data_IF_902528634676
#
_entry.id   IF_902528634676
#
_cell.length_a   1.000
_cell.length_b   1.000
_cell.length_c   1.000
_cell.angle_alpha   90.00
_cell.angle_beta   90.00
_cell.angle_gamma   90.00
#
_symmetry.space_group_name_H-M   'P 1'
#
loop_
_entity.id
_entity.type
_entity.pdbx_description
1 polymer ?
#
# COMPACT_ATOMS: atom_id res chain seq x y z
N UNK A 1 32.35 15.94 20.34
CA UNK A 1 31.91 16.87 19.59
C UNK A 1 31.40 15.97 18.49
N UNK A 2 30.00 16.05 18.41
CA UNK A 2 29.83 14.92 17.24
C UNK A 2 29.29 15.61 16.14
N UNK A 3 30.07 14.80 15.23
CA UNK A 3 30.24 14.99 13.99
C UNK A 3 29.00 14.40 12.75
N UNK A 4 27.90 15.65 12.72
CA UNK A 4 26.80 15.24 12.05
C UNK A 4 27.21 14.81 10.54
N UNK A 5 26.59 13.56 10.69
CA UNK A 5 27.03 12.78 8.94
C UNK A 5 25.66 13.62 8.17
N UNK A 6 25.76 14.36 7.04
CA UNK A 6 24.84 14.04 6.12
C UNK A 6 23.73 13.25 5.90
N UNK A 7 22.73 13.92 5.83
CA UNK A 7 21.70 12.92 5.69
C UNK A 7 21.37 13.27 3.88
N UNK A 8 21.96 11.85 3.29
CA UNK A 8 21.65 12.23 1.55
C UNK A 8 20.11 12.41 1.22
N UNK A 9 20.34 13.18 0.46
CA UNK A 9 18.90 13.60 -0.04
C UNK A 9 19.36 12.18 -1.80
N UNK A 10 17.65 11.69 -1.77
CA UNK A 10 17.51 10.76 -3.08
C UNK A 10 16.48 11.41 -3.57
N UNK A 11 16.04 12.04 -4.23
CA UNK A 11 14.98 12.94 -4.49
C UNK A 11 14.52 11.74 -6.09
N UNK A 12 13.46 11.87 -6.67
CA UNK A 12 13.13 11.41 -7.85
C UNK A 12 12.85 9.60 -7.80
N UNK A 13 11.64 9.78 -7.67
CA UNK A 13 11.00 8.84 -9.07
C UNK A 13 9.22 9.07 -9.10
N UNK A 14 8.79 10.03 -9.81
CA UNK A 14 7.86 10.56 -10.12
C UNK A 14 6.75 9.39 -10.91
N UNK A 15 5.66 8.77 -10.09
CA UNK A 15 4.93 8.06 -11.13
C UNK A 15 3.20 8.88 -10.45
N UNK A 16 2.77 9.46 -11.38
CA UNK A 16 1.50 9.99 -11.52
C UNK A 16 0.38 9.55 -10.61
N UNK A 17 -0.22 9.68 -9.44
CA UNK A 17 -1.77 10.16 -9.47
C UNK A 17 -2.31 10.12 -8.03
N UNK A 18 -2.78 10.87 -8.08
CA UNK A 18 -3.90 11.18 -6.46
C UNK A 18 -3.05 11.61 -5.24
N UNK A 19 -2.94 13.05 -4.59
CA UNK A 19 -3.16 13.98 -3.90
C UNK A 19 -3.75 12.74 -2.32
N UNK A 20 -2.97 13.15 -1.65
CA UNK A 20 -3.28 13.61 0.12
C UNK A 20 -2.47 14.55 0.37
N UNK A 21 -2.76 15.72 0.72
CA UNK A 21 -2.17 16.32 0.95
C UNK A 21 -0.93 16.59 2.07
N UNK A 22 -0.16 17.54 2.52
CA UNK A 22 0.79 18.22 3.58
C UNK A 22 0.42 17.61 5.16
N UNK A 23 0.92 17.24 5.20
CA UNK A 23 1.71 17.92 6.58
C UNK A 23 2.75 16.84 7.68
N UNK A 24 4.02 17.80 7.97
CA UNK A 24 5.06 17.93 8.90
C UNK A 24 4.27 17.66 10.40
N UNK A 25 4.46 16.31 10.94
CA UNK A 25 4.41 16.09 11.96
C UNK A 25 5.38 14.85 12.46
N UNK A 26 6.15 14.91 13.49
CA UNK A 26 6.86 13.93 14.23
C UNK A 26 6.19 12.87 14.57
N UNK A 27 6.10 11.91 13.88
CA UNK A 27 5.68 10.46 13.84
C UNK A 27 6.53 9.17 13.47
N UNK A 28 6.32 8.02 13.64
CA UNK A 28 7.12 7.26 14.08
C UNK A 28 7.12 6.87 12.34
N UNK A 29 8.63 7.22 11.29
CA UNK A 29 8.95 6.77 10.28
C UNK A 29 8.13 6.16 9.41
N UNK A 30 7.11 6.67 8.42
CA UNK A 30 6.21 6.15 8.12
C UNK A 30 7.45 4.88 6.99
N UNK A 31 7.24 3.77 6.78
CA UNK A 31 8.20 2.66 5.91
C UNK A 31 8.06 3.99 4.33
N UNK A 32 9.13 3.47 4.12
CA UNK A 32 9.44 3.68 2.51
C UNK A 32 8.69 2.34 1.47
N UNK A 33 7.84 3.09 0.25
CA UNK A 33 7.90 1.98 -0.42
C UNK A 33 8.80 0.86 -1.14
N UNK A 34 10.21 1.22 -0.44
CA UNK A 34 11.02 0.47 -1.16
C UNK A 34 11.52 -0.58 -0.01
N UNK A 35 11.01 0.37 1.19
CA UNK A 35 10.69 -0.92 2.78
C UNK A 35 10.01 -2.00 2.76
N UNK A 36 8.49 -1.87 2.36
CA UNK A 36 7.35 -2.14 2.27
C UNK A 36 7.29 -3.44 1.23
N UNK A 37 8.07 -3.16 0.04
CA UNK A 37 8.39 -3.96 -0.91
C UNK A 37 9.22 -4.95 -0.66
N UNK A 38 10.31 -4.70 0.09
CA UNK A 38 11.00 -5.68 0.73
C UNK A 38 10.61 -6.74 1.51
N UNK A 39 9.79 -6.00 2.13
CA UNK A 39 8.88 -7.32 3.03
C UNK A 39 7.93 -8.20 2.49
N UNK A 40 8.44 -9.38 2.59
CA UNK A 40 7.91 -10.67 1.67
C UNK A 40 7.08 -10.88 2.36
N UNK A 41 6.84 -11.07 3.71
CA UNK A 41 5.54 -11.50 4.49
C UNK A 41 4.48 -10.48 4.07
N UNK A 42 4.84 -9.03 4.46
CA UNK A 42 3.50 -8.34 4.01
C UNK A 42 2.78 -8.51 2.71
N UNK A 43 4.17 -8.38 1.41
CA UNK A 43 3.50 -8.31 0.28
C UNK A 43 3.24 -9.72 -0.57
N UNK A 44 3.14 -10.79 0.51
CA UNK A 44 2.76 -12.51 0.18
C UNK A 44 1.08 -12.06 0.50
N UNK A 45 0.56 -11.34 2.31
CA UNK A 45 0.26 -11.43 2.58
C UNK A 45 -1.35 -10.14 1.77
N UNK A 46 -0.76 -9.25 1.99
CA UNK A 46 -1.34 -8.10 0.68
C UNK A 46 -2.08 -8.84 -0.46
N UNK A 47 -1.15 -9.40 -0.75
CA UNK A 47 -1.42 -10.25 -2.47
C UNK A 47 -2.77 -11.04 -2.47
N UNK A 48 -1.91 -12.45 -1.73
CA UNK A 48 -3.08 -13.40 -1.09
C UNK A 48 -4.35 -12.96 -0.60
N UNK A 49 -4.49 -11.98 0.12
CA UNK A 49 -6.43 -11.03 0.47
C UNK A 49 -6.64 -10.64 -0.46
N UNK A 50 -6.08 -9.63 -1.66
CA UNK A 50 -6.40 -9.04 -2.75
C UNK A 50 -7.14 -10.76 -4.03
N UNK A 51 -5.94 -11.20 -3.29
CA UNK A 51 -6.25 -12.54 -5.04
C UNK A 51 -8.02 -13.24 -4.25
N UNK A 52 -7.85 -13.27 -3.11
CA UNK A 52 -9.20 -14.08 -2.11
C UNK A 52 -10.55 -13.50 -2.30
N UNK A 53 -10.30 -11.99 -2.52
CA UNK A 53 -11.27 -10.95 -2.65
C UNK A 53 -11.43 -10.31 -4.37
N UNK A 54 -10.84 -11.06 -5.06
CA UNK A 54 -11.50 -10.79 -6.44
C UNK A 54 -12.68 -11.03 -6.73
N UNK A 55 -13.23 -9.70 -7.46
CA UNK A 55 -14.35 -9.99 -8.09
C UNK A 55 -14.46 -10.36 -9.42
N UNK A 56 -15.44 -11.00 -9.73
CA UNK A 56 -15.53 -10.79 -11.80
C UNK A 56 -14.98 -9.98 -12.22
N UNK A 57 -15.08 -8.87 -11.84
CA UNK A 57 -14.79 -7.51 -13.03
C UNK A 57 -12.97 -7.23 -12.57
N UNK A 58 -12.56 -8.22 -11.98
CA UNK A 58 -10.90 -8.32 -11.40
C UNK A 58 -10.56 -7.39 -10.64
N UNK A 59 -11.60 -6.25 -9.59
CA UNK A 59 -10.92 -6.13 -8.84
C UNK A 59 -11.54 -6.52 -7.51
N UNK A 60 -11.20 -6.00 -6.52
CA UNK A 60 -10.88 -6.43 -4.90
C UNK A 60 -11.75 -5.39 -4.14
N UNK A 61 -12.70 -5.40 -3.46
CA UNK A 61 -12.85 -4.56 -2.21
C UNK A 61 -12.03 -4.56 -1.26
N UNK A 62 -11.54 -2.96 -0.65
CA UNK A 62 -10.43 -2.43 0.05
C UNK A 62 -11.32 -3.09 1.76
N UNK A 63 -12.54 -3.23 1.83
CA UNK A 63 -12.87 -3.36 2.78
C UNK A 63 -13.22 -5.16 3.52
N UNK A 64 -13.30 -6.18 2.04
CA UNK A 64 -13.23 -7.34 2.16
C UNK A 64 -11.73 -7.81 2.32
N UNK A 65 -10.70 -6.93 1.59
CA UNK A 65 -9.53 -7.36 2.03
C UNK A 65 -8.99 -6.73 2.96
N UNK A 66 -9.49 -6.11 3.41
CA UNK A 66 -8.82 -5.68 5.35
C UNK A 66 -9.64 -6.75 6.16
N UNK A 67 -10.77 -7.11 6.22
CA UNK A 67 -11.40 -8.14 6.74
C UNK A 67 -10.53 -9.21 6.82
N UNK A 68 -10.45 -9.82 5.38
CA UNK A 68 -9.49 -10.89 5.18
C UNK A 68 -8.42 -10.85 6.10
N UNK A 69 -7.51 -10.18 5.67
CA UNK A 69 -6.37 -9.76 6.13
C UNK A 69 -6.15 -9.78 7.74
N UNK A 70 -7.02 -9.51 8.59
CA UNK A 70 -7.26 -9.01 9.82
C UNK A 70 -7.66 -10.24 10.09
N UNK A 71 -8.78 -11.10 9.94
CA UNK A 71 -9.00 -12.87 10.21
C UNK A 71 -7.44 -13.63 10.02
N UNK A 72 -6.72 -13.37 8.80
CA UNK A 72 -5.92 -14.34 8.31
C UNK A 72 -4.55 -14.29 9.68
N UNK A 73 -4.21 -12.97 9.91
CA UNK A 73 -3.30 -12.71 10.64
C UNK A 73 -3.36 -11.83 11.66
N UNK A 74 -2.54 -11.03 12.55
CA UNK A 74 -2.41 -10.31 13.61
C UNK A 74 -1.70 -8.83 12.95
N UNK A 75 -2.34 -8.56 11.74
CA UNK A 75 -1.81 -7.24 10.78
C UNK A 75 -1.80 -6.25 11.15
N UNK A 76 -1.01 -5.31 11.76
CA UNK A 76 -1.63 -3.80 12.03
C UNK A 76 -0.88 -2.75 11.34
N UNK A 77 -1.57 -2.31 10.31
CA UNK A 77 -1.03 -0.73 9.36
C UNK A 77 0.21 -0.01 10.45
N UNK A 78 -0.39 -0.06 11.85
CA UNK A 78 0.64 1.25 12.51
C UNK A 78 2.13 0.43 12.57
N UNK A 79 2.27 -0.85 12.88
CA UNK A 79 3.71 -1.14 12.50
C UNK A 79 4.37 -0.76 11.32
N UNK A 80 3.85 0.04 10.25
CA UNK A 80 4.57 -0.07 9.34
C UNK A 80 4.28 1.49 9.24
N UNK A 81 4.21 2.18 10.31
CA UNK A 81 4.30 3.91 10.33
C UNK A 81 2.71 4.27 9.83
N UNK A 82 1.87 3.54 9.21
CA UNK A 82 0.43 3.78 8.86
C UNK A 82 -0.89 3.88 9.87
N UNK A 83 -1.20 4.95 9.65
CA UNK A 83 -2.99 4.76 10.46
C UNK A 83 -3.82 4.12 9.76
N UNK A 84 -3.82 3.69 8.57
CA UNK A 84 -5.25 3.43 7.62
C UNK A 84 -4.40 2.64 7.09
N UNK A 85 -4.88 0.80 6.54
CA UNK A 85 -4.10 -0.03 5.37
C UNK A 85 -4.67 0.85 4.15
N UNK A 86 -5.35 1.50 3.51
CA UNK A 86 -5.14 2.16 2.48
C UNK A 86 -4.50 2.68 1.83
N UNK A 87 -3.90 3.69 2.89
CA UNK A 87 -2.63 4.36 3.17
C UNK A 87 -1.39 3.62 3.08
N UNK A 88 -1.16 2.73 3.59
CA UNK A 88 -0.39 1.63 3.52
C UNK A 88 -0.09 0.59 2.16
N UNK A 89 -1.40 0.71 1.73
CA UNK A 89 -1.63 -0.63 -0.02
C UNK A 89 -0.85 0.37 -0.63
N UNK A 90 -1.53 1.34 -0.57
CA UNK A 90 -1.23 2.90 -1.66
C UNK A 90 0.30 3.16 -1.78
N UNK A 91 0.91 3.03 -0.61
CA UNK A 91 2.67 3.20 -0.10
C UNK A 91 3.52 2.54 -0.62
N UNK A 92 2.89 0.77 -0.57
CA UNK A 92 3.50 -0.13 -1.62
C UNK A 92 3.39 -0.67 -3.00
N UNK A 93 2.54 0.71 -3.74
CA UNK A 93 2.72 1.14 -5.11
C UNK A 93 2.66 -0.11 -5.63
N UNK A 94 1.98 -1.55 -4.91
CA UNK A 94 2.01 -2.95 -5.77
C UNK A 94 0.33 -3.12 -6.18
N UNK A 95 -0.58 -2.33 -5.87
CA UNK A 95 -2.17 -2.68 -6.53
C UNK A 95 -2.12 -1.24 -6.32
N UNK A 96 -3.21 -1.45 -7.85
CA UNK A 96 -3.73 -0.07 -8.51
C UNK A 96 -5.39 0.31 -7.07
N UNK A 97 -5.26 1.68 -6.91
CA UNK A 97 -6.77 1.56 -6.46
C UNK A 97 -7.67 2.86 -6.80
N UNK A 98 -8.87 2.01 -7.21
CA UNK A 98 -10.05 2.81 -8.14
C UNK A 98 -11.07 3.26 -6.59
N UNK A 99 -11.76 4.07 -7.15
CA UNK A 99 -12.63 4.81 -6.60
C UNK A 99 -14.36 4.97 -7.40
N UNK A 100 -14.90 4.05 -7.38
CA UNK A 100 -16.14 3.69 -7.95
C UNK A 100 -17.32 4.22 -7.38
N UNK A 101 -17.29 5.60 -6.85
CA UNK A 101 -18.48 6.42 -6.34
C UNK A 101 -19.06 6.12 -5.14
N UNK A 102 -18.44 5.01 -4.56
CA UNK A 102 -18.69 4.51 -3.09
C UNK A 102 -17.22 4.91 -1.95
N UNK A 103 -17.78 5.28 -0.97
CA UNK A 103 -16.71 5.74 -0.31
C UNK A 103 -15.56 4.46 -0.09
N UNK A 104 -15.67 3.60 -0.33
CA UNK A 104 -14.62 2.49 -0.33
C UNK A 104 -13.89 2.06 -1.55
N UNK A 105 -12.72 2.43 -1.68
CA UNK A 105 -11.61 1.83 -2.63
C UNK A 105 -11.91 0.87 -3.14
N UNK A 106 -11.73 -0.07 -4.35
CA UNK A 106 -11.57 -0.78 -4.88
C UNK A 106 -9.69 -1.13 -5.46
N UNK A 107 -9.29 -2.34 -5.25
CA UNK A 107 -8.04 -2.97 -4.78
C UNK A 107 -7.69 -4.07 -6.22
N UNK A 108 -6.92 -3.62 -7.35
CA UNK A 108 -6.23 -4.51 -8.22
C UNK A 108 -4.83 -5.10 -8.06
N UNK A 109 -4.75 -5.91 -8.27
CA UNK A 109 -2.92 -6.47 -8.44
C UNK A 109 -2.79 -6.24 -9.55
N UNK A 110 -1.40 -4.64 -10.10
CA UNK A 110 -1.03 -4.29 -11.34
C UNK A 110 -0.59 -5.04 -12.08
N UNK A 111 0.14 -6.36 -11.52
CA UNK A 111 0.31 -7.57 -12.41
C UNK A 111 -0.54 -8.14 -12.79
N UNK A 112 -1.89 -8.65 -12.18
CA UNK A 112 -3.05 -9.14 -12.81
C UNK A 112 -3.60 -8.05 -13.87
N UNK A 113 -3.43 -6.93 -14.03
CA UNK A 113 -3.73 -5.96 -15.29
C UNK A 113 -2.95 -5.81 -16.13
N UNK A 114 -1.38 -6.37 -16.23
CA UNK A 114 -0.60 -6.61 -17.22
C UNK A 114 -1.20 -7.74 -18.01
N UNK A 115 -1.05 -9.24 -16.57
CA UNK A 115 -1.55 -10.27 -17.48
C UNK A 115 -2.68 -10.65 -18.11
N UNK A 116 -3.89 -9.32 -18.09
CA UNK A 116 -5.13 -9.52 -19.11
C UNK A 116 -5.18 -9.08 -20.27
N UNK A 117 -3.57 -8.23 -20.74
CA UNK A 117 -3.67 -6.81 -21.83
C UNK A 117 -2.89 -7.65 -22.53
N UNK A 118 -2.58 -8.82 -22.72
CA UNK A 118 -1.48 -9.66 -23.61
C UNK A 118 -2.39 -11.32 -23.88
#
# INVERSE_FOLDING_TARGET
>A
FVNACSKFLYLENLGTLSQASEETAASPQRKSAKELKSDTKLVGLLRNAVEACIGDDGWSHLGQVGSHISNQASFDPRNYGYSKLSDLIKATGLFDTERRGSNQPYLRDKRAAKKSAG
#
